data_IF_125684496030
#
_entry.id   IF_125684496030
#
_cell.length_a   1.000
_cell.length_b   1.000
_cell.length_c   1.000
_cell.angle_alpha   90.00
_cell.angle_beta   90.00
_cell.angle_gamma   90.00
#
_symmetry.space_group_name_H-M   'P 1'
#
loop_
_entity.id
_entity.type
_entity.pdbx_description
1 polymer ?
#
# COMPACT_ATOMS: atom_id res chain seq x y z
N UNK A 1 25.34 -5.29 10.50
CA UNK A 1 23.92 -5.38 9.37
C UNK A 1 22.86 -4.86 10.31
N UNK A 2 23.16 -3.53 9.64
CA UNK A 2 22.08 -2.74 10.55
C UNK A 2 20.82 -2.15 10.22
N UNK A 3 19.70 -2.59 11.11
CA UNK A 3 17.78 -2.71 10.28
C UNK A 3 17.95 -0.56 10.26
N UNK A 4 17.85 -0.51 8.90
CA UNK A 4 17.21 1.12 8.70
C UNK A 4 15.99 0.77 8.32
N UNK A 5 15.23 2.27 9.19
CA UNK A 5 13.92 2.13 8.90
C UNK A 5 13.80 2.61 8.05
N UNK A 6 12.51 2.42 7.01
CA UNK A 6 11.79 3.04 5.64
C UNK A 6 12.22 4.24 5.79
N UNK A 7 12.85 4.99 5.07
CA UNK A 7 12.91 6.34 4.43
C UNK A 7 12.35 7.34 3.74
N UNK A 8 12.09 5.88 2.28
CA UNK A 8 11.28 5.99 1.13
C UNK A 8 9.79 5.48 1.51
N UNK A 9 8.43 6.84 1.13
CA UNK A 9 7.27 6.04 1.54
C UNK A 9 6.85 6.63 -0.29
N UNK A 10 5.70 5.38 0.13
CA UNK A 10 4.92 5.60 -1.19
C UNK A 10 3.66 6.45 -1.36
N UNK A 11 3.76 7.00 -2.55
CA UNK A 11 2.71 8.08 -2.66
C UNK A 11 1.43 7.74 -3.36
N UNK A 12 0.58 7.07 -2.35
CA UNK A 12 -0.89 6.70 -2.42
C UNK A 12 -1.42 7.51 -3.34
N UNK A 13 -1.97 8.39 -2.79
CA UNK A 13 -2.57 9.53 -2.93
C UNK A 13 -2.31 9.96 -4.72
N UNK A 14 -1.27 9.91 -5.46
CA UNK A 14 -0.72 10.44 -6.49
C UNK A 14 -1.75 9.07 -7.21
N UNK A 15 -2.43 8.39 -6.99
CA UNK A 15 -3.08 7.13 -8.24
C UNK A 15 -4.30 7.97 -8.16
N UNK A 16 -4.73 9.00 -7.66
CA UNK A 16 -6.20 9.56 -7.91
C UNK A 16 -7.45 8.69 -6.75
N UNK A 17 -7.11 7.61 -6.48
CA UNK A 17 -8.20 6.78 -5.57
C UNK A 17 -8.31 7.87 -3.88
N UNK A 18 -9.92 8.08 -3.55
CA UNK A 18 -9.76 8.72 -2.36
C UNK A 18 -9.98 7.66 -1.51
N UNK A 19 -9.79 6.74 -1.48
CA UNK A 19 -9.52 5.23 -0.55
C UNK A 19 -7.82 5.53 0.54
N UNK A 20 -7.05 5.55 -1.08
CA UNK A 20 -5.88 5.36 -1.29
C UNK A 20 -5.30 6.97 -0.40
N UNK A 21 -5.79 7.70 -0.39
CA UNK A 21 -5.65 9.41 0.10
C UNK A 21 -5.74 9.12 1.21
N UNK A 22 -7.12 8.66 1.85
CA UNK A 22 -7.38 8.59 3.75
C UNK A 22 -6.28 7.41 4.29
N UNK A 23 -5.46 6.39 3.27
CA UNK A 23 -4.53 5.37 3.44
C UNK A 23 -3.37 6.56 4.48
N UNK A 24 -2.64 7.19 2.98
CA UNK A 24 -1.81 8.11 3.13
C UNK A 24 -1.77 9.05 4.36
N UNK A 25 -2.35 9.57 4.95
CA UNK A 25 -3.49 10.00 5.61
C UNK A 25 -2.88 9.28 7.49
N UNK A 26 -3.36 8.14 7.28
CA UNK A 26 -3.77 7.95 8.52
C UNK A 26 -3.02 6.69 8.95
N UNK A 27 -2.35 5.88 7.72
CA UNK A 27 -1.30 4.44 7.85
C UNK A 27 -0.44 4.76 6.44
N UNK A 28 0.28 5.56 6.67
CA UNK A 28 1.60 5.90 5.48
C UNK A 28 2.29 4.36 5.07
N UNK A 29 2.45 4.25 4.12
CA UNK A 29 3.19 2.98 3.43
C UNK A 29 4.89 3.59 3.04
N UNK A 30 5.40 2.99 4.04
CA UNK A 30 7.46 3.04 3.50
C UNK A 30 7.42 1.94 2.61
N UNK A 31 8.82 1.50 1.94
CA UNK A 31 9.51 0.72 1.39
C UNK A 31 9.96 -0.10 2.96
N UNK A 32 9.70 -1.31 2.80
CA UNK A 32 9.82 -2.35 3.63
C UNK A 32 9.44 -2.20 5.02
N UNK A 33 8.19 -1.92 5.07
CA UNK A 33 7.50 -1.89 5.98
C UNK A 33 6.60 -3.34 6.24
N UNK A 34 6.07 -3.87 7.57
CA UNK A 34 5.65 -4.58 8.13
C UNK A 34 4.31 -4.42 8.41
N UNK A 35 3.56 -4.19 7.54
CA UNK A 35 1.79 -3.98 7.50
C UNK A 35 1.06 -4.73 7.76
N UNK A 36 0.10 -5.02 8.64
CA UNK A 36 -1.00 -5.71 8.62
C UNK A 36 -2.85 -4.87 8.28
N UNK A 37 -3.46 -5.50 7.51
CA UNK A 37 -4.88 -5.10 6.87
C UNK A 37 -5.80 -6.09 7.55
N UNK A 38 -6.16 -5.70 8.76
CA UNK A 38 -7.24 -6.45 9.54
C UNK A 38 -8.70 -5.77 8.62
N UNK A 39 -9.17 -6.66 8.29
CA UNK A 39 -10.45 -6.47 7.89
C UNK A 39 -11.62 -7.75 8.10
N UNK A 40 -12.91 -7.60 8.17
CA UNK A 40 -14.01 -8.94 8.38
C UNK A 40 -14.12 -9.06 7.35
N UNK A 41 -14.51 -10.74 6.93
CA UNK A 41 -15.05 -11.24 5.90
C UNK A 41 -15.83 -10.54 5.10
N UNK A 42 -15.99 -10.74 3.89
CA UNK A 42 -16.66 -9.45 2.70
C UNK A 42 -16.35 -7.92 2.48
N UNK A 43 -15.40 -7.40 3.72
CA UNK A 43 -14.84 -5.90 3.88
C UNK A 43 -14.17 -5.67 2.80
N UNK A 44 -14.35 -6.36 1.73
CA UNK A 44 -13.59 -5.34 0.38
C UNK A 44 -11.69 -5.32 0.75
N UNK A 45 -11.39 -6.38 1.52
CA UNK A 45 -9.50 -6.75 1.68
C UNK A 45 -9.00 -6.57 0.24
N UNK A 46 -9.90 -7.60 -0.69
CA UNK A 46 -9.14 -7.65 -1.97
C UNK A 46 -9.26 -6.31 -2.86
N UNK A 47 -10.32 -5.80 -2.93
CA UNK A 47 -10.49 -4.82 -3.67
C UNK A 47 -9.48 -3.46 -3.08
N UNK A 48 -8.97 -3.30 -1.46
CA UNK A 48 -8.02 -2.52 -1.22
C UNK A 48 -6.92 -2.79 -1.96
N UNK A 49 -6.48 -4.21 -1.67
CA UNK A 49 -5.05 -4.56 -1.59
C UNK A 49 -4.87 -4.36 -3.92
N UNK A 50 -5.73 -4.38 -4.52
CA UNK A 50 -5.96 -4.27 -5.70
C UNK A 50 -5.86 -2.75 -5.94
N UNK A 51 -6.90 -1.51 -5.05
CA UNK A 51 -6.38 -0.39 -5.31
C UNK A 51 -4.71 0.11 -4.62
N UNK A 52 -4.51 -0.59 -3.49
CA UNK A 52 -3.11 -0.47 -3.42
C UNK A 52 -2.04 -0.27 -4.38
N UNK A 53 -2.10 -1.55 -5.06
CA UNK A 53 -1.25 -1.89 -5.77
C UNK A 53 -1.32 -1.19 -7.20
N UNK A 54 -2.32 -0.55 -7.68
CA UNK A 54 -2.61 0.03 -8.77
C UNK A 54 -1.81 1.43 -8.77
N UNK A 55 -2.00 2.06 -7.46
CA UNK A 55 -1.63 3.30 -6.68
C UNK A 55 -0.21 3.16 -6.75
N UNK A 56 0.53 2.04 -5.97
CA UNK A 56 1.66 1.74 -5.97
C UNK A 56 2.32 1.46 -7.56
N UNK A 57 1.87 1.14 -8.75
CA UNK A 57 2.65 1.30 -9.37
C UNK A 57 2.25 2.61 -10.51
N UNK A 58 1.87 3.35 -10.82
CA UNK A 58 1.25 4.66 -11.15
C UNK A 58 2.33 5.60 -9.77
N UNK A 59 2.90 5.53 -8.55
CA UNK A 59 3.65 6.37 -7.97
C UNK A 59 5.14 6.10 -8.50
N UNK A 60 5.47 4.35 -8.50
CA UNK A 60 6.73 3.80 -8.19
C UNK A 60 6.43 2.92 -9.19
N UNK A 61 6.92 3.00 -10.52
CA UNK A 61 6.65 1.80 -11.64
C UNK A 61 7.76 1.01 -11.58
N UNK A 62 8.51 1.20 -11.27
CA UNK A 62 10.12 0.22 -10.92
C UNK A 62 9.97 -0.89 -9.65
N UNK A 63 8.66 -0.54 -8.90
CA UNK A 63 8.28 -1.43 -7.45
C UNK A 63 7.48 -2.84 -8.08
N UNK A 64 8.22 -4.08 -7.92
CA UNK A 64 7.52 -4.84 -7.95
C UNK A 64 6.40 -5.47 -6.99
N UNK A 65 5.32 -5.89 -7.46
CA UNK A 65 4.21 -6.27 -6.45
C UNK A 65 3.91 -7.73 -6.61
N UNK A 66 3.67 -8.41 -5.85
CA UNK A 66 3.12 -9.55 -5.55
C UNK A 66 2.15 -9.54 -4.91
N UNK A 67 0.84 -10.04 -5.43
CA UNK A 67 -0.61 -10.49 -4.16
C UNK A 67 -1.33 -11.98 -4.61
N UNK A 68 -0.80 -12.10 -3.35
CA UNK A 68 -1.91 -13.50 -3.24
C UNK A 68 -3.06 -13.76 -2.33
N UNK A 69 -3.91 -13.70 -3.37
CA UNK A 69 -5.60 -13.98 -2.81
C UNK A 69 -5.67 -15.83 -2.60
N UNK A 70 -5.75 -15.95 -1.15
CA UNK A 70 -6.39 -16.99 -1.07
C UNK A 70 -8.26 -17.47 -0.97
#
# INVERSE_FOLDING_TARGET
MIAISPNQRFRLADGGEISMRVVDLIAPIGKGPRGLIVSLPKAGKTTLLARIARSVCASDPDTRIIIQTS
#
